data_IF_425188340629
#
_entry.id   IF_425188340629
#
_cell.length_a   1.000
_cell.length_b   1.000
_cell.length_c   1.000
_cell.angle_alpha   90.00
_cell.angle_beta   90.00
_cell.angle_gamma   90.00
#
_symmetry.space_group_name_H-M   'P 1'
#
loop_
_entity.id
_entity.type
_entity.pdbx_description
1 polymer ?
#
# COMPACT_ATOMS: atom_id res chain seq x y z
N UNK A 1 -60.75 34.12 34.88
CA UNK A 1 -59.88 35.02 34.46
C UNK A 1 -58.90 33.89 33.60
N UNK A 2 -58.95 33.55 32.59
CA UNK A 2 -58.37 32.46 31.88
C UNK A 2 -57.62 33.42 30.70
N UNK A 3 -56.44 33.55 30.43
CA UNK A 3 -55.64 34.12 29.31
C UNK A 3 -55.83 32.99 28.06
N UNK A 4 -56.15 33.76 26.70
CA UNK A 4 -56.10 32.60 25.64
C UNK A 4 -54.83 32.07 25.18
N UNK A 5 -55.41 30.69 24.70
CA UNK A 5 -54.80 29.79 23.65
C UNK A 5 -54.06 30.67 22.30
N UNK A 6 -52.53 30.41 22.25
CA UNK A 6 -51.67 31.04 21.44
C UNK A 6 -51.53 30.00 20.41
N UNK A 7 -52.01 29.53 19.25
CA UNK A 7 -52.09 28.45 18.09
C UNK A 7 -50.81 29.06 17.30
N UNK A 8 -49.64 27.84 17.01
CA UNK A 8 -48.57 27.68 16.26
C UNK A 8 -49.20 28.02 14.83
N UNK A 9 -48.74 28.80 14.54
CA UNK A 9 -48.78 28.92 12.63
C UNK A 9 -48.00 27.73 11.83
N UNK A 10 -48.81 27.32 11.40
CA UNK A 10 -47.80 26.63 10.08
C UNK A 10 -46.97 27.18 9.28
N UNK A 11 -45.76 26.95 9.82
CA UNK A 11 -44.64 27.22 8.10
C UNK A 11 -44.46 26.17 7.45
N UNK A 12 -45.05 26.75 6.81
CA UNK A 12 -45.22 26.02 4.93
C UNK A 12 -44.02 26.08 4.64
N UNK A 13 -42.37 25.64 4.96
CA UNK A 13 -41.76 25.71 4.42
C UNK A 13 -40.67 24.49 3.84
N UNK A 14 -41.36 24.06 3.12
CA UNK A 14 -41.12 22.54 2.23
C UNK A 14 -40.27 23.13 0.93
N UNK A 15 -39.31 24.06 1.00
CA UNK A 15 -38.32 23.85 -0.09
C UNK A 15 -37.46 23.02 0.16
N UNK A 16 -37.73 21.14 0.01
CA UNK A 16 -36.54 20.33 -0.42
C UNK A 16 -36.12 21.01 -1.71
N UNK A 17 -34.86 20.77 -1.48
CA UNK A 17 -33.82 20.91 -2.97
C UNK A 17 -34.05 20.08 -3.80
N UNK A 18 -34.88 19.99 -4.61
CA UNK A 18 -35.04 19.00 -5.79
C UNK A 18 -33.52 18.61 -5.91
N UNK A 19 -33.78 17.40 -5.95
CA UNK A 19 -32.17 17.10 -6.01
C UNK A 19 -32.00 17.21 -8.04
N UNK A 20 -30.83 17.47 -7.80
CA UNK A 20 -30.39 18.28 -9.36
C UNK A 20 -30.08 16.92 -9.89
N UNK A 21 -30.75 16.43 -10.94
CA UNK A 21 -30.67 15.16 -11.45
C UNK A 21 -29.38 14.85 -12.27
N UNK A 22 -28.52 14.17 -12.09
CA UNK A 22 -27.18 13.80 -12.39
C UNK A 22 -26.98 12.96 -13.64
N UNK A 23 -27.76 13.26 -14.40
CA UNK A 23 -28.28 11.92 -15.53
C UNK A 23 -28.12 12.74 -16.67
N UNK A 24 -26.60 12.70 -17.94
CA UNK A 24 -26.35 13.13 -18.47
C UNK A 24 -25.49 14.28 -19.09
N UNK A 25 -24.75 14.74 -17.69
CA UNK A 25 -23.23 14.46 -18.05
C UNK A 25 -22.69 13.20 -18.49
N UNK A 26 -22.93 12.81 -19.71
CA UNK A 26 -21.85 11.73 -20.33
C UNK A 26 -20.37 10.85 -19.51
N UNK A 27 -21.10 10.45 -19.48
CA UNK A 27 -19.70 9.47 -18.72
C UNK A 27 -18.76 9.17 -20.02
N UNK A 28 -17.53 9.87 -20.68
CA UNK A 28 -17.07 10.04 -21.12
C UNK A 28 -15.78 9.37 -20.05
N UNK A 29 -16.33 7.67 -19.97
CA UNK A 29 -15.26 6.94 -19.69
C UNK A 29 -13.98 7.76 -19.76
N UNK A 30 -13.11 7.99 -18.92
CA UNK A 30 -11.75 8.21 -18.64
C UNK A 30 -10.76 7.35 -18.69
N UNK A 31 -11.84 5.77 -18.71
CA UNK A 31 -11.19 4.63 -18.79
C UNK A 31 -11.02 4.33 -20.30
N UNK A 32 -9.71 4.72 -20.71
CA UNK A 32 -9.07 3.99 -21.85
C UNK A 32 -8.76 5.45 -23.10
N UNK A 33 -7.97 6.18 -22.62
CA UNK A 33 -7.59 7.08 -23.61
C UNK A 33 -6.27 6.64 -24.92
N UNK A 34 -6.20 5.15 -24.45
CA UNK A 34 -4.71 4.60 -25.40
C UNK A 34 -6.29 3.76 -26.15
N UNK A 35 -7.01 3.55 -26.11
CA UNK A 35 -7.85 2.82 -27.59
C UNK A 35 -8.26 3.18 -28.11
N UNK A 36 -8.90 5.02 -28.09
CA UNK A 36 -10.09 5.84 -29.51
C UNK A 36 -8.56 6.41 -29.93
N UNK A 37 -7.30 6.20 -30.22
CA UNK A 37 -6.83 6.57 -30.83
C UNK A 37 -5.29 5.69 -31.65
N UNK A 38 -6.10 4.87 -31.55
CA UNK A 38 -4.87 3.62 -31.76
C UNK A 38 -4.65 2.85 -32.94
N UNK A 39 -4.85 3.38 -34.22
CA UNK A 39 -4.80 2.57 -35.45
C UNK A 39 -3.48 3.53 -35.88
N UNK A 40 -3.35 4.29 -36.56
CA UNK A 40 -1.71 4.73 -36.47
C UNK A 40 -0.60 4.85 -36.00
N UNK A 41 -0.85 5.45 -34.52
CA UNK A 41 -0.35 5.89 -33.37
C UNK A 41 0.85 4.31 -32.72
N UNK A 42 -0.09 3.26 -32.73
CA UNK A 42 0.05 1.90 -32.58
C UNK A 42 0.77 1.17 -33.27
N UNK A 43 0.89 1.52 -34.78
CA UNK A 43 1.61 0.86 -35.48
C UNK A 43 3.39 1.85 -35.45
N UNK A 44 2.58 2.75 -35.34
CA UNK A 44 4.39 3.76 -35.04
C UNK A 44 4.93 2.98 -33.58
N UNK A 45 4.45 3.08 -32.90
CA UNK A 45 4.59 2.69 -31.55
C UNK A 45 5.71 0.81 -31.85
N UNK A 46 5.37 0.19 -32.58
CA UNK A 46 5.28 -1.34 -32.99
C UNK A 46 6.72 -1.21 -33.97
N UNK A 47 6.84 -0.19 -34.48
CA UNK A 47 7.86 0.19 -35.67
C UNK A 47 9.11 0.74 -35.48
N UNK A 48 8.51 1.51 -34.03
CA UNK A 48 9.89 2.20 -33.08
C UNK A 48 10.37 1.13 -32.26
N UNK A 49 9.89 0.50 -31.40
CA UNK A 49 9.74 -0.80 -30.92
C UNK A 49 10.84 -1.70 -31.63
N UNK A 50 10.24 -2.02 -32.74
CA UNK A 50 10.95 -3.13 -33.57
C UNK A 50 12.50 -2.69 -34.26
N UNK A 51 12.49 -1.36 -34.50
CA UNK A 51 13.67 -0.71 -34.87
C UNK A 51 14.80 -0.34 -33.33
N UNK A 52 14.22 -0.53 -32.61
CA UNK A 52 15.36 -0.51 -31.47
C UNK A 52 16.14 -1.48 -30.85
N UNK A 53 14.78 -2.70 -31.20
CA UNK A 53 14.94 -4.42 -30.84
C UNK A 53 16.48 -4.62 -32.49
N UNK A 54 16.01 -4.07 -33.17
CA UNK A 54 17.01 -4.10 -34.46
C UNK A 54 18.53 -3.89 -34.09
N UNK A 55 18.28 -2.64 -33.94
CA UNK A 55 19.58 -1.56 -33.73
C UNK A 55 20.38 -2.07 -32.57
N UNK A 56 19.77 -2.31 -31.50
CA UNK A 56 20.19 -3.26 -30.12
C UNK A 56 21.14 -4.99 -30.64
N UNK A 57 20.70 -5.39 -31.87
CA UNK A 57 21.21 -6.67 -32.20
C UNK A 57 22.00 -6.25 -32.95
N UNK A 58 22.19 -5.13 -33.53
CA UNK A 58 23.47 -5.07 -34.65
C UNK A 58 24.31 -3.86 -33.69
N UNK A 59 23.91 -3.15 -32.77
CA UNK A 59 25.30 -3.00 -31.44
C UNK A 59 25.63 -4.07 -31.14
N UNK A 60 25.46 -5.21 -30.31
CA UNK A 60 25.50 -6.09 -29.90
C UNK A 60 26.61 -6.80 -30.80
N UNK A 61 26.19 -7.17 -31.78
CA UNK A 61 26.96 -7.78 -33.04
C UNK A 61 28.43 -7.11 -33.37
N UNK A 62 27.86 -5.62 -33.50
CA UNK A 62 29.37 -4.50 -33.36
C UNK A 62 30.37 -4.43 -32.19
N UNK A 63 29.27 -5.23 -31.18
CA UNK A 63 30.65 -5.04 -29.96
C UNK A 63 31.41 -6.44 -29.76
N UNK A 64 30.99 -7.45 -30.96
CA UNK A 64 31.71 -9.03 -30.59
C UNK A 64 33.20 -8.72 -30.50
N UNK A 65 33.75 -8.05 -31.33
CA UNK A 65 34.74 -7.95 -31.89
C UNK A 65 36.07 -6.97 -30.79
N UNK A 66 35.37 -5.77 -29.98
CA UNK A 66 36.21 -5.63 -28.96
C UNK A 66 36.14 -6.14 -28.00
N UNK A 67 34.73 -6.50 -27.50
CA UNK A 67 34.58 -7.16 -26.05
C UNK A 67 35.56 -8.53 -26.54
N UNK A 68 35.35 -9.44 -27.45
CA UNK A 68 36.91 -10.73 -27.51
C UNK A 68 37.82 -10.32 -27.80
N UNK A 69 38.63 -9.23 -27.89
CA UNK A 69 40.01 -8.57 -27.46
C UNK A 69 39.68 -8.59 -25.92
N UNK A 70 38.82 -7.79 -25.59
CA UNK A 70 39.43 -7.88 -23.71
C UNK A 70 39.49 -9.21 -22.81
N UNK A 71 37.98 -9.83 -23.59
CA UNK A 71 37.56 -11.00 -22.48
C UNK A 71 38.37 -12.56 -22.99
N UNK A 72 39.03 -12.38 -23.94
CA UNK A 72 39.38 -13.55 -24.61
C UNK A 72 38.88 -15.02 -24.20
N UNK A 73 37.34 -14.85 -24.05
CA UNK A 73 36.62 -15.73 -23.79
C UNK A 73 35.71 -16.54 -25.24
N UNK A 74 35.30 -17.44 -24.91
CA UNK A 74 34.44 -18.43 -25.98
C UNK A 74 33.35 -17.45 -26.85
N UNK A 75 33.25 -17.23 -28.29
CA UNK A 75 32.64 -16.06 -28.94
C UNK A 75 31.17 -16.22 -28.50
N UNK A 76 30.43 -17.00 -28.04
CA UNK A 76 29.55 -17.64 -27.90
C UNK A 76 28.70 -16.69 -26.51
N UNK A 77 29.83 -16.83 -25.75
CA UNK A 77 29.93 -16.25 -24.38
C UNK A 77 30.43 -14.48 -24.43
N UNK A 78 30.79 -14.47 -24.96
CA UNK A 78 31.13 -12.84 -25.76
C UNK A 78 30.17 -12.17 -26.39
N UNK A 79 29.57 -13.35 -27.04
CA UNK A 79 27.51 -12.63 -27.75
C UNK A 79 27.13 -12.16 -26.51
N UNK A 80 26.95 -12.98 -25.59
CA UNK A 80 25.65 -13.24 -24.97
C UNK A 80 25.99 -11.88 -24.00
N UNK A 81 27.36 -11.78 -23.73
CA UNK A 81 27.26 -10.55 -22.61
C UNK A 81 27.38 -9.35 -23.26
N UNK A 82 27.72 -9.19 -24.64
CA UNK A 82 27.42 -7.99 -26.06
C UNK A 82 25.88 -7.84 -25.70
N UNK A 83 24.76 -8.76 -26.11
CA UNK A 83 23.72 -8.60 -26.14
C UNK A 83 23.14 -7.81 -24.54
N UNK A 84 23.44 -8.59 -23.69
CA UNK A 84 23.31 -8.30 -22.08
C UNK A 84 23.49 -6.78 -22.01
N UNK A 85 24.99 -6.66 -22.33
CA UNK A 85 25.12 -4.82 -22.51
C UNK A 85 24.48 -3.88 -23.42
N UNK A 86 24.44 -3.90 -23.80
CA UNK A 86 23.68 -3.33 -25.73
C UNK A 86 22.02 -3.29 -24.81
N UNK A 87 21.20 -4.47 -24.17
CA UNK A 87 19.96 -4.48 -23.27
C UNK A 87 19.75 -3.60 -22.50
N UNK A 88 20.81 -3.94 -21.54
CA UNK A 88 21.08 -2.99 -20.55
C UNK A 88 21.23 -1.10 -20.63
N UNK A 89 21.66 -1.19 -21.11
CA UNK A 89 22.20 0.38 -22.41
C UNK A 89 20.85 0.86 -22.35
N UNK A 90 20.14 0.46 -23.27
CA UNK A 90 18.69 0.48 -23.94
C UNK A 90 17.68 0.80 -22.61
N UNK A 91 17.81 -0.35 -21.91
CA UNK A 91 16.80 0.12 -20.88
C UNK A 91 17.38 1.41 -19.93
N UNK A 92 18.26 1.45 -19.95
CA UNK A 92 19.19 2.29 -19.02
C UNK A 92 18.98 3.97 -19.43
N UNK A 93 18.92 3.92 -20.61
CA UNK A 93 18.15 5.34 -21.64
C UNK A 93 16.76 5.31 -21.29
N UNK A 94 15.96 4.05 -21.96
CA UNK A 94 14.39 4.54 -21.60
C UNK A 94 13.98 5.27 -19.93
N UNK A 95 14.96 4.17 -19.30
CA UNK A 95 14.75 4.87 -17.72
C UNK A 95 15.24 6.24 -17.27
N UNK A 96 16.12 6.66 -17.95
CA UNK A 96 16.12 8.07 -18.07
C UNK A 96 15.26 9.13 -18.51
N UNK A 97 14.77 8.10 -19.65
CA UNK A 97 13.32 9.17 -20.83
C UNK A 97 12.18 9.14 -19.54
N UNK A 98 11.78 7.94 -19.39
CA UNK A 98 10.92 7.84 -17.68
C UNK A 98 10.71 8.74 -16.96
N UNK A 99 12.04 8.73 -16.31
CA UNK A 99 12.44 9.62 -14.82
C UNK A 99 12.27 11.13 -15.23
N UNK A 100 12.89 11.42 -16.42
CA UNK A 100 12.83 13.19 -17.26
C UNK A 100 11.68 13.03 -17.08
N UNK A 101 10.71 12.88 -18.09
CA UNK A 101 9.40 12.84 -18.31
C UNK A 101 8.70 12.86 -16.64
N UNK A 102 8.78 11.96 -15.89
CA UNK A 102 8.23 12.37 -14.34
C UNK A 102 8.39 13.38 -13.85
N UNK A 103 9.97 13.55 -13.69
CA UNK A 103 10.04 15.01 -13.09
C UNK A 103 9.85 16.50 -14.09
N UNK A 104 9.61 16.58 -15.11
CA UNK A 104 9.15 17.22 -15.55
C UNK A 104 7.50 17.88 -15.56
N UNK A 105 6.79 16.49 -15.35
CA UNK A 105 5.66 16.69 -15.37
C UNK A 105 4.92 16.67 -13.36
N UNK A 106 5.33 15.93 -12.31
CA UNK A 106 5.33 15.59 -11.25
C UNK A 106 5.54 17.12 -10.25
N UNK A 107 6.70 17.37 -10.97
CA UNK A 107 7.28 18.89 -10.04
C UNK A 107 7.80 19.82 -10.79
N UNK A 108 7.27 20.74 -12.16
CA UNK A 108 7.77 21.57 -12.52
C UNK A 108 8.26 22.62 -12.29
N UNK A 109 9.88 22.75 -12.81
CA UNK A 109 10.44 23.99 -12.12
C UNK A 109 11.22 23.55 -11.22
N UNK A 110 11.23 22.48 -10.25
CA UNK A 110 12.41 22.20 -9.09
C UNK A 110 13.33 21.48 -9.82
N UNK A 111 14.21 21.54 -9.82
CA UNK A 111 15.68 21.50 -10.54
C UNK A 111 16.14 20.16 -9.08
N UNK A 112 15.87 19.97 -8.24
CA UNK A 112 16.04 18.75 -7.36
C UNK A 112 15.32 17.40 -7.89
N UNK A 113 14.33 17.88 -8.92
CA UNK A 113 14.65 16.06 -8.98
C UNK A 113 14.85 16.04 -10.74
N UNK A 114 15.37 16.74 -11.40
CA UNK A 114 15.99 16.66 -12.45
C UNK A 114 17.41 16.12 -12.34
N UNK A 115 18.15 16.26 -10.67
CA UNK A 115 19.41 15.38 -10.56
C UNK A 115 19.17 14.29 -11.09
N UNK A 116 18.19 13.16 -10.34
CA UNK A 116 18.81 11.98 -10.75
C UNK A 116 18.36 11.48 -12.24
N UNK A 117 18.14 11.93 -13.45
CA UNK A 117 17.69 11.79 -14.45
C UNK A 117 18.92 12.32 -15.12
N UNK A 118 19.41 13.26 -15.04
CA UNK A 118 20.94 14.03 -15.05
C UNK A 118 22.30 13.46 -15.00
N UNK A 119 21.96 12.28 -13.42
CA UNK A 119 23.37 11.71 -13.57
C UNK A 119 22.98 10.61 -14.10
N UNK A 120 21.74 9.71 -13.86
CA UNK A 120 21.54 8.69 -14.96
C UNK A 120 22.43 8.71 -16.33
N UNK A 121 21.67 10.06 -17.06
CA UNK A 121 21.90 10.09 -18.35
C UNK A 121 23.61 10.35 -18.55
N UNK A 122 24.23 10.93 -17.50
CA UNK A 122 25.71 11.34 -17.80
C UNK A 122 26.78 9.70 -17.09
N UNK A 123 26.40 8.82 -16.29
CA UNK A 123 26.66 7.66 -16.56
C UNK A 123 26.34 6.89 -18.07
N UNK A 124 25.33 6.85 -17.94
CA UNK A 124 24.99 6.51 -19.46
C UNK A 124 25.92 6.46 -20.83
N UNK A 125 26.35 8.18 -20.25
CA UNK A 125 27.10 8.75 -21.66
C UNK A 125 28.38 8.09 -21.32
N UNK A 126 29.35 8.41 -20.21
CA UNK A 126 30.29 7.81 -19.57
C UNK A 126 30.99 6.21 -20.18
N UNK A 127 29.27 5.34 -19.46
CA UNK A 127 29.36 4.15 -20.75
C UNK A 127 29.94 3.84 -22.30
N UNK A 128 29.29 5.17 -22.74
CA UNK A 128 29.13 4.86 -24.28
C UNK A 128 30.52 5.42 -24.36
N UNK A 129 31.15 6.24 -23.74
CA UNK A 129 32.09 6.94 -23.49
C UNK A 129 33.74 5.40 -23.47
N UNK A 130 33.52 4.78 -22.30
CA UNK A 130 34.29 3.97 -21.84
C UNK A 130 34.20 3.13 -23.18
N UNK A 131 33.24 2.60 -23.70
CA UNK A 131 33.36 1.38 -25.03
C UNK A 131 33.99 1.73 -25.90
N UNK A 132 33.67 3.21 -26.33
CA UNK A 132 34.37 4.24 -27.51
C UNK A 132 35.69 4.06 -27.56
N UNK A 133 36.30 4.22 -25.95
CA UNK A 133 37.80 4.44 -25.91
C UNK A 133 38.07 2.92 -25.92
N UNK A 134 37.75 1.88 -24.83
CA UNK A 134 38.04 0.16 -25.21
C UNK A 134 38.24 -0.02 -27.08
N UNK A 135 37.30 0.81 -27.70
CA UNK A 135 37.30 0.06 -29.13
C UNK A 135 38.48 0.77 -29.92
N UNK A 136 38.82 1.87 -29.97
CA UNK A 136 39.94 2.61 -30.10
C UNK A 136 40.91 1.84 -29.73
N UNK A 137 41.31 1.25 -28.40
CA UNK A 137 42.94 0.53 -27.66
C UNK A 137 42.78 -0.76 -28.77
N UNK A 138 41.47 -1.34 -28.89
CA UNK A 138 41.17 -2.62 -29.15
C UNK A 138 41.72 -2.68 -30.87
N UNK A 139 42.06 -1.67 -31.62
CA UNK A 139 41.88 -1.71 -32.75
C UNK A 139 43.69 -0.67 -32.98
N UNK A 140 44.03 -0.64 -32.05
CA UNK A 140 45.50 -0.43 -31.86
C UNK A 140 46.32 -1.40 -31.92
N UNK A 141 45.79 -2.32 -30.92
CA UNK A 141 46.69 -3.44 -30.75
C UNK A 141 46.55 -4.55 -31.69
N UNK A 142 47.11 -4.17 -32.94
CA UNK A 142 47.24 -5.09 -34.23
C UNK A 142 48.85 -6.33 -33.12
N UNK A 143 48.58 -7.35 -33.07
CA UNK A 143 49.68 -8.35 -32.65
C UNK A 143 50.56 -8.67 -33.96
N UNK A 144 51.18 -7.63 -33.50
CA UNK A 144 52.96 -8.25 -34.52
C UNK A 144 53.03 -9.08 -34.50
N UNK A 145 52.81 -10.03 -35.74
CA UNK A 145 53.23 -11.46 -35.62
C UNK A 145 54.42 -11.20 -36.33
N UNK A 146 55.49 -11.42 -35.66
CA UNK A 146 56.87 -11.16 -35.97
C UNK A 146 57.14 -12.97 -36.38
N UNK A 147 56.74 -12.89 -37.76
CA UNK A 147 58.18 -14.30 -38.26
C UNK A 147 59.40 -14.39 -37.58
N UNK A 148 59.90 -15.69 -37.33
CA UNK A 148 61.09 -15.72 -37.05
C UNK A 148 62.34 -15.51 -37.61
N UNK A 149 62.63 -14.04 -37.15
CA UNK A 149 63.90 -14.02 -38.35
C UNK A 149 63.77 -12.48 -38.58
N UNK A 150 62.52 -11.77 -38.97
CA UNK A 150 62.79 -10.44 -39.30
C UNK A 150 63.02 -9.47 -37.99
N UNK A 151 63.57 -8.42 -38.26
CA UNK A 151 63.80 -7.51 -37.37
C UNK A 151 62.42 -6.70 -36.87
N UNK A 152 62.26 -6.11 -36.01
CA UNK A 152 60.84 -5.58 -35.22
C UNK A 152 61.18 -4.14 -36.03
N UNK A 153 60.51 -4.10 -36.87
CA UNK A 153 59.93 -2.56 -37.55
C UNK A 153 58.79 -2.10 -36.63
N UNK A 154 59.75 -1.34 -35.62
CA UNK A 154 58.46 -0.59 -34.54
C UNK A 154 57.58 0.42 -35.67
N UNK A 155 56.90 -0.27 -36.46
CA UNK A 155 55.83 0.68 -36.35
C UNK A 155 55.01 0.76 -35.36
N UNK A 156 54.79 2.31 -35.62
CA UNK A 156 53.71 3.21 -34.51
C UNK A 156 53.08 2.37 -34.61
N UNK A 157 52.27 2.52 -33.44
CA UNK A 157 50.74 1.23 -33.96
C UNK A 157 49.86 2.65 -33.85
N UNK A 158 49.67 3.13 -34.93
CA UNK A 158 48.61 4.26 -35.38
C UNK A 158 47.04 4.02 -35.60
N UNK A 159 46.75 4.72 -35.14
CA UNK A 159 45.57 4.17 -34.74
C UNK A 159 45.09 4.66 -36.00
N UNK A 160 44.67 3.76 -37.09
CA UNK A 160 44.27 4.32 -38.51
C UNK A 160 42.65 4.57 -38.72
N UNK A 161 42.75 5.02 -39.56
CA UNK A 161 41.42 5.98 -39.96
C UNK A 161 40.11 5.19 -39.68
N UNK A 162 40.34 3.89 -40.27
CA UNK A 162 39.18 2.84 -40.35
C UNK A 162 39.09 2.64 -39.03
N UNK A 163 39.49 2.04 -37.74
CA UNK A 163 39.42 1.97 -36.79
C UNK A 163 38.53 3.39 -35.76
N UNK A 164 39.00 4.77 -36.63
CA UNK A 164 38.07 6.05 -35.73
C UNK A 164 36.67 6.05 -36.53
N UNK A 165 36.52 5.54 -37.91
CA UNK A 165 35.50 5.55 -38.37
C UNK A 165 34.94 4.29 -37.58
N UNK A 166 35.08 3.20 -37.39
CA UNK A 166 34.18 2.08 -36.86
C UNK A 166 34.25 2.14 -35.18
N UNK A 167 35.02 3.22 -34.99
CA UNK A 167 34.25 3.45 -33.27
C UNK A 167 33.29 4.63 -33.34
N UNK A 168 33.25 5.64 -34.36
CA UNK A 168 32.38 7.02 -34.48
C UNK A 168 31.15 6.15 -35.41
N UNK A 169 31.13 5.34 -35.83
CA UNK A 169 29.86 4.75 -36.49
C UNK A 169 29.06 3.44 -35.12
N UNK A 170 30.10 3.17 -34.16
CA UNK A 170 29.77 2.39 -33.26
C UNK A 170 28.96 3.39 -32.61
N UNK A 171 29.65 4.56 -31.84
CA UNK A 171 29.47 5.82 -30.86
C UNK A 171 27.90 6.15 -31.29
N UNK A 172 27.71 6.41 -32.61
CA UNK A 172 26.53 6.37 -33.47
C UNK A 172 25.50 5.78 -33.35
N UNK A 173 25.82 4.43 -33.68
CA UNK A 173 24.16 3.64 -33.63
C UNK A 173 23.92 3.57 -31.92
N UNK A 174 25.01 3.61 -30.83
CA UNK A 174 24.55 3.43 -29.59
C UNK A 174 23.83 5.07 -29.10
N UNK A 175 23.88 6.01 -29.73
CA UNK A 175 23.36 7.28 -29.30
C UNK A 175 21.87 7.39 -30.19
N UNK A 176 22.03 6.44 -31.62
CA UNK A 176 20.50 6.72 -32.09
C UNK A 176 19.85 5.44 -31.17
N UNK A 177 20.10 4.51 -30.51
CA UNK A 177 19.36 3.23 -30.12
C UNK A 177 18.81 3.77 -28.55
N UNK A 178 19.83 4.43 -28.04
CA UNK A 178 19.43 5.34 -26.53
C UNK A 178 18.58 6.53 -26.84
N UNK A 179 18.79 7.29 -27.96
CA UNK A 179 17.77 8.11 -28.11
C UNK A 179 16.26 7.93 -28.52
N UNK A 180 16.10 6.58 -29.27
CA UNK A 180 15.07 5.92 -29.92
C UNK A 180 14.33 5.46 -28.30
N UNK A 181 15.11 4.43 -27.69
CA UNK A 181 14.50 4.40 -26.09
C UNK A 181 14.23 5.44 -25.47
N UNK A 182 14.76 6.39 -25.15
CA UNK A 182 14.53 7.24 -24.23
C UNK A 182 13.00 8.19 -24.87
N UNK A 183 12.92 8.72 -26.29
CA UNK A 183 12.04 8.99 -26.73
C UNK A 183 10.62 8.38 -26.68
N UNK A 184 10.58 7.23 -26.82
CA UNK A 184 10.12 6.23 -27.17
C UNK A 184 9.34 6.36 -25.53
N UNK A 185 9.94 5.58 -24.34
CA UNK A 185 9.41 5.59 -23.30
C UNK A 185 9.10 7.17 -22.31
N UNK A 186 9.89 8.71 -22.75
CA UNK A 186 9.56 9.38 -22.31
C UNK A 186 7.90 9.74 -23.09
N UNK A 187 7.65 9.59 -24.33
CA UNK A 187 6.02 9.61 -24.90
C UNK A 187 5.05 8.86 -23.93
N UNK A 188 5.33 7.66 -23.66
CA UNK A 188 4.74 6.61 -23.39
C UNK A 188 4.11 7.05 -21.83
N UNK A 189 5.37 7.29 -20.88
CA UNK A 189 4.70 7.79 -19.91
C UNK A 189 3.54 8.83 -19.80
N UNK A 190 2.30 8.60 -18.84
CA UNK A 190 1.06 8.91 -18.80
C UNK A 190 0.69 9.32 -17.38
N UNK A 191 1.45 10.46 -16.70
CA UNK A 191 1.58 10.98 -15.89
C UNK A 191 -0.15 11.18 -15.19
N UNK A 192 -1.21 11.13 -15.98
CA UNK A 192 -2.52 11.36 -15.41
C UNK A 192 -2.95 9.55 -14.91
N UNK A 193 -2.56 9.20 -15.20
CA UNK A 193 -2.76 7.50 -15.26
C UNK A 193 -1.93 7.31 -13.87
N UNK A 194 -0.86 7.64 -13.52
CA UNK A 194 0.16 7.49 -12.57
C UNK A 194 -0.42 8.37 -11.46
N UNK A 195 -0.56 9.39 -11.20
CA UNK A 195 -1.27 10.45 -10.21
C UNK A 195 -2.57 9.83 -9.63
N UNK A 196 -3.61 9.31 -11.16
CA UNK A 196 -4.78 8.72 -10.51
C UNK A 196 -4.65 6.93 -9.77
N UNK A 197 -2.97 6.27 -9.84
CA UNK A 197 -2.96 4.97 -9.38
C UNK A 197 -2.75 5.45 -7.89
N UNK A 198 -1.85 6.60 -7.56
CA UNK A 198 -1.50 7.15 -6.64
C UNK A 198 -2.39 7.93 -5.48
N UNK A 199 -3.53 8.06 -6.28
CA UNK A 199 -4.75 9.05 -5.71
C UNK A 199 -5.66 7.16 -5.30
N UNK A 200 -5.96 6.44 -5.81
CA UNK A 200 -6.30 5.53 -5.90
C UNK A 200 -5.90 4.52 -4.43
N UNK A 201 -4.41 4.68 -4.33
CA UNK A 201 -4.00 3.66 -3.30
C UNK A 201 -4.26 4.94 -2.06
N UNK A 202 -3.83 6.40 -1.75
CA UNK A 202 -4.43 6.95 -1.16
C UNK A 202 -5.80 6.90 -0.22
N UNK A 203 -6.95 6.92 -1.24
CA UNK A 203 -8.37 6.48 -1.06
C UNK A 203 -8.71 5.66 -0.70
N UNK A 204 -8.10 4.28 -1.03
CA UNK A 204 -7.78 2.93 0.02
C UNK A 204 -7.25 2.81 1.34
N UNK A 205 -6.67 3.80 1.46
CA UNK A 205 -5.84 3.87 2.99
C UNK A 205 -6.67 4.86 3.78
N UNK A 206 -6.84 6.10 3.06
CA UNK A 206 -8.13 6.20 4.34
C UNK A 206 -9.19 6.13 4.41
N UNK A 207 -9.84 5.10 3.41
CA UNK A 207 -11.09 4.17 3.52
C UNK A 207 -11.24 3.07 4.85
N UNK A 208 -9.46 2.56 5.02
CA UNK A 208 -9.16 1.68 6.10
C UNK A 208 -9.50 2.19 7.18
N UNK A 209 -8.74 3.30 7.35
CA UNK A 209 -8.64 4.18 8.44
C UNK A 209 -9.88 4.34 8.83
N UNK A 210 -11.07 4.97 7.57
CA UNK A 210 -12.01 5.30 8.07
C UNK A 210 -13.22 4.01 8.60
N UNK A 211 -12.77 3.15 8.41
CA UNK A 211 -12.94 1.90 8.46
C UNK A 211 -12.86 1.13 10.10
N UNK A 212 -11.52 1.54 10.38
CA UNK A 212 -10.97 1.31 11.41
C UNK A 212 -11.67 2.47 12.52
N UNK A 213 -11.86 3.77 12.41
CA UNK A 213 -12.37 4.45 13.50
C UNK A 213 -14.25 4.24 13.94
N UNK A 214 -14.50 3.49 12.69
CA UNK A 214 -15.57 3.27 12.88
C UNK A 214 -16.35 2.42 13.67
N UNK A 215 -15.15 1.68 13.85
CA UNK A 215 -15.43 0.33 14.36
C UNK A 215 -15.12 0.63 16.23
N UNK A 216 -13.97 1.39 16.37
CA UNK A 216 -14.01 1.76 17.72
C UNK A 216 -15.31 2.60 18.22
N UNK A 217 -15.71 3.73 17.34
CA UNK A 217 -16.95 4.31 17.73
C UNK A 217 -17.96 3.50 18.12
N UNK A 218 -18.01 2.19 17.36
CA UNK A 218 -18.98 1.23 17.52
C UNK A 218 -18.93 0.60 19.15
N UNK A 219 -17.63 -0.23 19.21
CA UNK A 219 -17.08 -0.29 20.37
C UNK A 219 -17.40 0.13 21.47
N UNK A 220 -17.02 1.76 21.11
CA UNK A 220 -17.55 2.61 22.61
C UNK A 220 -18.79 2.56 22.62
N UNK A 221 -20.10 3.15 21.84
CA UNK A 221 -21.55 2.85 22.10
C UNK A 221 -21.81 1.44 22.48
N UNK A 222 -21.21 0.47 22.09
CA UNK A 222 -21.65 -0.80 23.11
C UNK A 222 -21.29 -0.90 24.36
N UNK A 223 -20.14 -0.51 24.33
CA UNK A 223 -19.57 -0.16 25.82
C UNK A 223 -20.14 0.75 26.53
N UNK A 224 -20.73 1.83 26.45
CA UNK A 224 -21.33 2.85 26.96
C UNK A 224 -23.03 2.15 27.57
N UNK A 225 -23.36 1.17 25.98
CA UNK A 225 -24.88 1.06 26.95
C UNK A 225 -24.22 -0.24 27.54
N UNK A 226 -23.54 -0.99 27.65
CA UNK A 226 -23.46 -1.87 28.74
C UNK A 226 -23.00 -1.80 29.82
N UNK A 227 -22.61 -0.81 30.04
CA UNK A 227 -22.03 0.04 31.45
C UNK A 227 -23.28 0.98 32.19
N UNK A 228 -24.33 1.32 31.26
CA UNK A 228 -25.34 2.50 31.54
C UNK A 228 -26.32 1.26 32.27
N UNK A 229 -26.80 -0.20 31.66
CA UNK A 229 -27.30 -1.63 31.48
C UNK A 229 -26.80 -1.71 32.97
N UNK A 230 -25.48 -2.14 33.46
CA UNK A 230 -25.16 -2.11 34.65
C UNK A 230 -24.88 -1.41 35.61
N UNK A 231 -25.10 -0.18 35.77
CA UNK A 231 -25.30 0.82 36.84
C UNK A 231 -27.12 1.44 37.32
N UNK A 232 -27.86 0.70 35.71
CA UNK A 232 -29.21 0.38 36.23
C UNK A 232 -29.47 -0.34 36.90
N UNK A 233 -28.74 -2.01 36.93
CA UNK A 233 -28.94 -3.01 37.70
C UNK A 233 -28.62 -3.07 38.94
N UNK A 234 -27.34 -2.19 39.29
CA UNK A 234 -27.06 -2.14 40.53
C UNK A 234 -28.08 -2.02 41.48
N UNK A 235 -28.65 -0.87 41.67
CA UNK A 235 -29.29 -1.34 42.91
C UNK A 235 -30.21 -2.73 43.29
N UNK A 236 -30.89 -3.28 41.71
CA UNK A 236 -31.96 -4.48 42.05
C UNK A 236 -30.49 -5.34 42.74
N UNK A 237 -29.25 -5.56 42.44
CA UNK A 237 -28.18 -6.20 42.78
C UNK A 237 -28.06 -6.29 44.45
N UNK A 238 -27.31 -5.24 44.45
CA UNK A 238 -27.58 -4.68 45.81
C UNK A 238 -28.64 -4.90 46.97
N UNK A 239 -29.84 -4.37 46.68
CA UNK A 239 -31.23 -5.11 47.24
C UNK A 239 -31.28 -6.45 47.57
N UNK A 240 -30.65 -7.50 46.65
CA UNK A 240 -30.86 -8.84 46.24
C UNK A 240 -29.79 -9.20 47.36
N UNK A 241 -28.64 -8.90 47.08
CA UNK A 241 -27.38 -9.09 48.39
C UNK A 241 -28.00 -8.83 49.87
N UNK A 242 -28.13 -7.41 50.27
CA UNK A 242 -28.99 -7.24 51.20
C UNK A 242 -29.75 -8.15 51.95
N UNK A 243 -30.77 -8.55 51.11
CA UNK A 243 -32.32 -9.32 52.03
C UNK A 243 -31.38 -10.82 51.84
N UNK A 244 -30.44 -11.69 50.56
CA UNK A 244 -29.70 -12.99 50.82
C UNK A 244 -28.80 -12.72 52.60
N UNK A 245 -28.26 -11.55 52.38
CA UNK A 245 -27.13 -11.80 53.90
C UNK A 245 -28.24 -11.67 55.27
N UNK A 246 -29.22 -10.75 54.93
CA UNK A 246 -30.24 -10.49 55.78
C UNK A 246 -30.68 -12.67 56.53
N UNK A 247 -31.09 -12.86 55.43
CA UNK A 247 -31.55 -14.43 55.28
C UNK A 247 -30.84 -15.42 55.76
N UNK A 248 -29.36 -15.20 55.64
CA UNK A 248 -28.12 -16.13 56.01
C UNK A 248 -28.17 -16.22 57.37
N UNK A 249 -27.79 -14.51 57.75
CA UNK A 249 -27.48 -14.34 58.92
C UNK A 249 -28.45 -14.74 60.33
N UNK A 250 -30.17 -14.26 59.80
CA UNK A 250 -31.04 -15.38 60.49
C UNK A 250 -30.65 -16.73 60.65
N UNK A 251 -30.55 -17.44 59.30
CA UNK A 251 -30.38 -19.27 59.52
C UNK A 251 -29.11 -18.92 60.43
N UNK A 252 -27.83 -18.63 60.19
CA UNK A 252 -26.82 -18.82 61.22
C UNK A 252 -27.41 -18.68 62.72
N UNK A 253 -27.79 -17.61 63.01
CA UNK A 253 -28.45 -16.91 64.32
C UNK A 253 -29.76 -18.31 64.67
N UNK A 254 -29.93 -18.96 63.91
CA UNK A 254 -30.83 -20.15 64.52
C UNK A 254 -30.22 -21.85 64.99
N UNK A 255 -28.86 -21.56 63.72
CA UNK A 255 -28.26 -22.49 64.02
C UNK A 255 -27.59 -22.83 65.60
N UNK A 256 -27.16 -21.28 65.49
CA UNK A 256 -26.10 -21.38 66.69
C UNK A 256 -27.62 -21.57 68.09
N UNK A 257 -28.22 -20.70 67.85
CA UNK A 257 -29.38 -21.16 69.22
C UNK A 257 -29.60 -22.68 69.60
N UNK A 258 -29.56 -23.78 68.21
CA UNK A 258 -29.86 -24.90 68.48
C UNK A 258 -28.55 -25.82 68.87
N UNK A 259 -27.20 -24.90 68.49
CA UNK A 259 -26.48 -25.84 69.20
C UNK A 259 -25.90 -25.59 70.28
N UNK A 260 -26.69 -24.44 70.80
CA UNK A 260 -26.36 -23.76 72.10
C UNK A 260 -27.88 -24.60 73.71
N UNK A 261 -28.59 -24.79 72.75
CA UNK A 261 -29.77 -25.48 73.71
C UNK A 261 -29.18 -26.85 73.46
N UNK A 262 -28.58 -27.70 72.28
CA UNK A 262 -28.23 -29.00 72.75
C UNK A 262 -27.48 -28.59 73.93
N UNK A 263 -25.96 -28.32 73.39
CA UNK A 263 -24.71 -28.37 74.76
C UNK A 263 -25.41 -27.78 75.84
N UNK A 264 -26.28 -26.81 76.50
CA UNK A 264 -27.27 -26.57 77.91
C UNK A 264 -28.09 -27.66 78.05
N UNK A 265 -28.05 -28.36 77.64
CA UNK A 265 -29.47 -29.29 77.67
C UNK A 265 -30.49 -28.57 79.02
N UNK A 266 -30.95 -27.71 78.29
CA UNK A 266 -32.07 -26.22 78.49
C UNK A 266 -32.55 -25.55 77.42
N UNK A 267 -33.69 -26.29 76.42
CA UNK A 267 -34.63 -25.40 76.04
C UNK A 267 -34.40 -23.58 76.12
N UNK A 268 -35.38 -24.16 77.18
CA UNK A 268 -35.90 -22.73 78.19
C UNK A 268 -34.66 -21.45 78.37
N UNK A 269 -33.27 -21.78 78.57
CA UNK A 269 -32.02 -20.58 78.81
C UNK A 269 -31.87 -19.73 77.12
N UNK A 270 -32.49 -20.09 76.37
CA UNK A 270 -31.95 -19.70 75.27
C UNK A 270 -33.15 -18.55 74.66
N UNK A 271 -33.88 -18.09 75.31
CA UNK A 271 -34.90 -16.66 75.02
C UNK A 271 -35.80 -17.33 73.60
N UNK A 272 -36.54 -19.07 73.33
CA UNK A 272 -37.54 -19.49 72.90
C UNK A 272 -38.19 -20.05 74.58
N UNK A 273 -39.16 -19.09 74.98
CA UNK A 273 -39.61 -19.68 76.01
C UNK A 273 -41.21 -19.70 76.15
N UNK A 274 -41.88 -19.73 75.21
CA UNK A 274 -43.00 -20.55 75.20
C UNK A 274 -43.85 -21.65 74.35
N UNK A 275 -44.01 -22.41 74.29
CA UNK A 275 -44.80 -23.74 72.98
C UNK A 275 -46.51 -22.37 72.42
N UNK A 276 -46.44 -21.48 73.55
CA UNK A 276 -47.41 -20.72 72.70
C UNK A 276 -47.16 -19.38 71.86
N UNK A 277 -45.44 -19.56 71.87
CA UNK A 277 -45.01 -18.52 71.08
C UNK A 277 -45.40 -18.47 69.31
N UNK A 278 -45.72 -16.91 68.94
CA UNK A 278 -45.98 -17.08 67.64
C UNK A 278 -45.17 -17.67 66.33
N UNK A 279 -43.48 -17.28 66.59
CA UNK A 279 -42.65 -17.88 66.06
C UNK A 279 -42.13 -19.34 65.90
N UNK A 280 -43.06 -20.39 67.28
CA UNK A 280 -42.82 -21.31 67.42
C UNK A 280 -43.44 -21.88 65.99
N UNK A 281 -42.42 -22.99 65.00
CA UNK A 281 -42.57 -23.82 64.21
C UNK A 281 -43.15 -24.94 64.19
N UNK A 282 -44.01 -25.65 65.36
CA UNK A 282 -44.72 -26.17 65.76
C UNK A 282 -45.86 -25.34 65.82
N UNK A 283 -46.81 -24.51 65.85
CA UNK A 283 -47.92 -23.71 66.05
C UNK A 283 -47.84 -23.41 64.38
N UNK A 284 -47.58 -23.11 63.15
CA UNK A 284 -47.35 -22.87 61.88
C UNK A 284 -48.70 -24.05 61.29
N UNK A 285 -49.35 -24.42 61.96
CA UNK A 285 -50.09 -25.65 61.08
C UNK A 285 -52.16 -25.47 61.27
N UNK A 286 -52.54 -24.15 62.86
CA UNK A 286 -53.47 -23.80 62.78
C UNK A 286 -53.89 -22.58 62.34
N UNK A 287 -53.67 -21.76 61.59
CA UNK A 287 -54.49 -20.78 60.64
C UNK A 287 -54.48 -20.55 59.31
N UNK A 288 -55.78 -21.40 59.21
CA UNK A 288 -56.38 -21.52 57.81
C UNK A 288 -57.74 -21.06 57.86
N UNK A 289 -56.94 -19.72 58.17
CA UNK A 289 -58.17 -18.48 57.47
C UNK A 289 -58.37 -18.61 55.92
N UNK A 290 -60.28 -19.06 56.09
CA UNK A 290 -60.97 -18.97 55.25
C UNK A 290 -60.65 -17.86 54.15
N UNK A 291 -60.77 -17.46 53.02
CA UNK A 291 -61.03 -16.41 52.12
C UNK A 291 -62.32 -16.23 52.31
N UNK A 292 -62.64 -14.63 52.63
CA UNK A 292 -63.90 -13.66 52.18
C UNK A 292 -64.46 -13.76 50.70
N UNK A 293 -65.79 -14.46 50.70
CA UNK A 293 -66.63 -14.28 49.18
C UNK A 293 -66.49 -13.12 48.40
#
# INVERSE_FOLDING_TARGET
MNPPLSTPGARSGDSRPQASTPHLLRAIGWANPHLLSAGPRYLAQLGIGACIVLLSILDAYLMQGPLQSVLRHDPSTTLRIALGVSAASALFAAWVGYTLKGANGEHPGNRRYLVLPAVMGLMWLAVGLCIFAIRIVSGSTRAAVTYDGAAPTASTPGISAATWASAALFLAVYFLVGLAAFGDVYHQRNDAAASLRRTARKLATTRQKLQADEALLRRLVEGLGIRQLEVELLPRQVERAKTGHLAHALALRQLSRHEQAIHLASPSGTGITSPDHEKNPANTGSGVTQPPA
#
